data_IF_507165193170
#
_entry.id   IF_507165193170
#
_cell.length_a   1.000
_cell.length_b   1.000
_cell.length_c   1.000
_cell.angle_alpha   90.00
_cell.angle_beta   90.00
_cell.angle_gamma   90.00
#
_symmetry.space_group_name_H-M   'P 1'
#
loop_
_entity.id
_entity.type
_entity.pdbx_description
1 polymer ?
#
# COMPACT_ATOMS: atom_id res chain seq x y z
N UNK A 1 -19.04 5.01 18.08
CA UNK A 1 -19.46 4.61 16.97
C UNK A 1 -19.28 5.88 15.72
N UNK A 2 -18.60 6.05 15.34
CA UNK A 2 -17.97 6.84 13.79
C UNK A 2 -19.32 7.03 12.94
N UNK A 3 -19.36 7.90 12.47
CA UNK A 3 -20.84 8.76 11.47
C UNK A 3 -19.69 9.00 10.23
N UNK A 4 -18.40 9.13 10.31
CA UNK A 4 -17.71 10.35 8.91
C UNK A 4 -16.58 9.50 9.19
N UNK A 5 -15.74 9.82 8.09
CA UNK A 5 -14.02 9.51 7.95
C UNK A 5 -13.63 10.85 8.69
N UNK A 6 -12.75 10.69 9.42
CA UNK A 6 -12.01 12.03 10.05
C UNK A 6 -10.15 11.76 9.79
N UNK A 7 -10.07 12.15 8.49
CA UNK A 7 -8.83 12.41 8.10
C UNK A 7 -7.80 12.79 8.80
N UNK A 8 -6.21 12.72 9.37
CA UNK A 8 -5.89 13.08 9.61
C UNK A 8 -5.26 12.89 11.55
N UNK A 9 -6.28 12.10 11.56
CA UNK A 9 -6.44 11.85 13.37
C UNK A 9 -6.22 10.25 13.16
N UNK A 10 -5.74 9.98 15.00
CA UNK A 10 -5.59 8.60 15.15
C UNK A 10 -6.89 7.50 14.81
N UNK A 11 -7.09 6.72 14.29
CA UNK A 11 -8.20 6.04 13.88
C UNK A 11 -8.19 4.84 14.85
N UNK A 12 -9.01 4.85 15.64
CA UNK A 12 -9.36 3.68 16.39
C UNK A 12 -10.88 2.40 15.82
N UNK A 13 -10.66 1.25 16.22
CA UNK A 13 -11.03 0.04 16.33
C UNK A 13 -12.66 0.22 17.22
N UNK A 14 -13.54 -0.56 16.88
CA UNK A 14 -14.38 -0.21 17.83
C UNK A 14 -14.85 -0.57 19.09
N UNK A 15 -13.16 -1.54 19.40
CA UNK A 15 -12.66 -1.25 20.78
C UNK A 15 -11.70 -0.17 21.45
N UNK A 16 -11.91 0.62 20.43
CA UNK A 16 -10.75 1.60 21.29
C UNK A 16 -9.45 1.82 21.27
N UNK A 17 -8.85 0.67 20.31
CA UNK A 17 -7.45 0.58 20.23
C UNK A 17 -6.93 1.02 18.75
N UNK A 18 -6.14 1.34 18.74
CA UNK A 18 -5.54 2.48 17.37
C UNK A 18 -5.26 1.11 16.33
N UNK A 19 -6.24 1.50 15.01
CA UNK A 19 -5.81 0.15 13.88
C UNK A 19 -3.86 0.43 13.73
N UNK A 20 -4.01 -0.73 13.24
CA UNK A 20 -2.74 -1.24 12.78
C UNK A 20 -2.70 -1.84 11.15
N UNK A 21 -2.39 -1.21 10.38
CA UNK A 21 -2.94 -1.50 8.66
C UNK A 21 -1.90 -0.36 8.05
N UNK A 22 -0.84 -0.12 8.37
CA UNK A 22 0.02 0.90 7.46
C UNK A 22 0.86 -0.17 6.71
N UNK A 23 0.92 0.57 5.15
CA UNK A 23 0.53 0.42 3.98
C UNK A 23 -0.03 -0.49 3.15
N UNK A 24 -1.23 -0.81 3.50
CA UNK A 24 -2.61 -1.64 3.27
C UNK A 24 -3.07 -1.18 1.80
N UNK A 25 -4.15 -2.05 2.02
CA UNK A 25 -5.62 -1.45 0.95
C UNK A 25 -6.60 -2.56 1.79
N UNK A 26 -7.87 -1.87 1.12
CA UNK A 26 -9.15 -2.78 0.94
C UNK A 26 -9.42 -3.80 0.44
N UNK A 27 -10.74 -4.72 0.87
CA UNK A 27 -10.19 -5.81 0.01
C UNK A 27 -12.25 -6.26 0.48
N UNK A 28 -13.11 -5.87 -0.80
CA UNK A 28 -14.21 -6.36 -0.63
C UNK A 28 -14.98 -7.61 -1.09
N UNK A 29 -15.26 -8.14 -0.13
CA UNK A 29 -16.19 -9.09 -0.17
C UNK A 29 -17.44 -9.84 1.07
N UNK A 30 -18.38 -10.16 0.04
CA UNK A 30 -19.64 -10.76 1.07
C UNK A 30 -20.52 -9.62 1.39
N UNK A 31 -20.51 -8.43 1.01
CA UNK A 31 -20.64 -7.16 1.56
C UNK A 31 -20.27 -6.64 3.07
N UNK A 32 -19.05 -7.29 3.02
CA UNK A 32 -17.92 -6.30 3.86
C UNK A 32 -16.80 -6.18 3.16
N UNK A 33 -16.56 -4.68 3.79
CA UNK A 33 -15.50 -4.37 3.78
C UNK A 33 -14.13 -4.95 4.44
N UNK A 34 -12.72 -5.19 4.03
CA UNK A 34 -11.44 -5.73 5.17
C UNK A 34 -10.46 -4.74 4.73
N UNK A 35 -10.08 -4.18 5.68
CA UNK A 35 -8.93 -3.52 5.42
C UNK A 35 -7.43 -3.99 6.30
N UNK A 36 -6.68 -4.34 5.42
CA UNK A 36 -5.49 -5.01 6.15
C UNK A 36 -4.14 -4.25 6.00
N UNK A 37 -3.09 -4.48 6.40
CA UNK A 37 -1.79 -4.30 7.01
C UNK A 37 -0.82 -4.66 7.46
N UNK A 38 0.15 -3.68 7.42
CA UNK A 38 1.31 -4.26 8.60
C UNK A 38 1.00 -3.96 9.68
N UNK A 39 1.33 -5.18 10.77
CA UNK A 39 1.07 -4.49 11.84
C UNK A 39 1.80 -4.03 12.62
N UNK A 40 2.29 -3.05 13.74
CA UNK A 40 3.57 -2.43 13.57
C UNK A 40 3.15 -2.26 15.53
N UNK A 41 2.57 -3.18 15.84
CA UNK A 41 2.16 -2.85 17.48
C UNK A 41 3.22 -3.41 18.59
N UNK A 42 3.97 -4.31 18.04
CA UNK A 42 5.15 -4.70 18.71
C UNK A 42 6.02 -4.18 18.65
N UNK A 43 6.78 -3.48 17.25
CA UNK A 43 7.75 -2.86 16.98
C UNK A 43 8.15 -1.61 18.16
N UNK A 44 9.11 -1.31 18.23
CA UNK A 44 9.64 -0.19 18.83
C UNK A 44 11.28 0.23 18.79
N UNK A 45 11.90 1.09 19.05
CA UNK A 45 13.34 1.42 18.88
C UNK A 45 13.67 0.72 19.42
N UNK A 46 15.02 -0.13 18.78
CA UNK A 46 16.05 -0.85 19.63
C UNK A 46 15.44 -2.57 19.92
N UNK A 47 14.50 -2.81 19.94
CA UNK A 47 13.83 -3.73 20.09
C UNK A 47 13.87 -5.20 19.33
N UNK A 48 14.53 -4.86 18.21
CA UNK A 48 14.65 -5.81 16.81
C UNK A 48 13.52 -6.31 16.16
N UNK A 49 12.27 -5.78 16.47
CA UNK A 49 10.99 -6.38 16.10
C UNK A 49 10.74 -4.99 15.06
N UNK A 50 10.62 -5.62 13.44
CA UNK A 50 10.37 -4.23 12.63
C UNK A 50 9.01 -4.46 12.36
N UNK A 51 8.19 -5.65 12.11
CA UNK A 51 6.91 -5.94 12.27
C UNK A 51 6.32 -6.84 12.80
N UNK A 52 4.75 -7.22 12.98
CA UNK A 52 4.54 -8.36 13.65
C UNK A 52 3.06 -8.99 13.12
N UNK A 53 3.46 -9.40 11.30
CA UNK A 53 2.80 -9.64 10.66
C UNK A 53 1.72 -8.54 9.91
N UNK A 54 1.06 -9.16 9.18
CA UNK A 54 -0.59 -8.72 8.78
C UNK A 54 -1.59 -8.90 9.45
N UNK A 55 -2.01 -7.69 10.01
CA UNK A 55 -3.38 -7.27 10.63
C UNK A 55 -4.53 -7.36 9.62
N UNK A 56 -6.32 -7.01 9.98
CA UNK A 56 -6.91 -7.10 9.55
C UNK A 56 -8.22 -6.86 10.35
N UNK A 57 -8.95 -5.82 9.39
CA UNK A 57 -10.18 -5.20 10.39
C UNK A 57 -11.04 -5.72 9.22
N UNK A 58 -12.61 -5.64 9.35
CA UNK A 58 -14.20 -5.69 8.92
C UNK A 58 -14.70 -4.25 8.92
N UNK A 59 -15.29 -4.18 7.95
CA UNK A 59 -16.37 -2.57 8.16
C UNK A 59 -17.46 -3.39 6.86
N UNK A 60 -18.43 -3.25 7.54
CA UNK A 60 -20.19 -2.44 6.93
C UNK A 60 -20.44 -1.10 6.15
N UNK A 61 -19.70 0.05 6.73
CA UNK A 61 -19.86 1.45 6.57
C UNK A 61 -18.59 1.92 6.52
N UNK A 62 -17.15 0.95 6.31
CA UNK A 62 -15.89 2.26 6.28
C UNK A 62 -15.21 3.10 7.36
N UNK A 63 -16.58 3.53 8.26
CA UNK A 63 -16.25 4.15 9.22
C UNK A 63 -15.44 3.59 10.36
N UNK A 64 -16.36 2.44 10.94
CA UNK A 64 -16.56 1.39 12.28
C UNK A 64 -15.72 0.19 11.86
N UNK A 65 -14.42 0.23 12.19
CA UNK A 65 -13.70 -1.33 11.97
C UNK A 65 -13.69 -2.16 13.57
N UNK A 66 -13.96 -3.49 12.94
CA UNK A 66 -14.10 -4.32 13.87
C UNK A 66 -12.59 -5.00 13.74
N UNK A 67 -11.82 -5.02 14.91
CA UNK A 67 -10.27 -5.80 14.78
C UNK A 67 -10.79 -7.20 14.46
N UNK A 68 -10.29 -8.29 13.40
CA UNK A 68 -10.52 -9.50 13.41
C UNK A 68 -8.93 -10.04 13.56
N UNK A 69 -8.07 -9.50 14.09
CA UNK A 69 -6.99 -10.75 14.37
C UNK A 69 -5.92 -10.61 13.02
N UNK A 70 -4.73 -11.32 13.28
CA UNK A 70 -4.11 -11.55 12.51
C UNK A 70 -4.49 -12.26 11.35
N UNK A 71 -4.18 -11.34 9.77
CA UNK A 71 -4.56 -12.53 8.50
C UNK A 71 -3.52 -13.33 7.84
N UNK A 72 -2.04 -12.45 7.98
CA UNK A 72 -1.25 -13.40 8.24
C UNK A 72 0.32 -12.97 9.54
N UNK A 73 0.06 -14.06 10.44
CA UNK A 73 0.71 -13.86 11.17
C UNK A 73 2.53 -14.16 10.92
N UNK A 74 3.34 -13.34 12.04
CA UNK A 74 4.61 -13.44 11.79
C UNK A 74 5.18 -14.94 12.14
N UNK A 75 6.21 -15.15 11.27
CA UNK A 75 7.05 -16.48 11.64
C UNK A 75 8.00 -16.24 12.82
N UNK A 76 7.86 -16.56 13.78
CA UNK A 76 8.53 -16.44 14.80
C UNK A 76 9.65 -17.43 15.29
N UNK A 77 9.62 -18.84 14.85
CA UNK A 77 9.93 -19.58 14.26
C UNK A 77 11.48 -20.16 14.33
N UNK A 78 11.41 -19.71 12.76
CA UNK A 78 12.29 -19.45 11.51
C UNK A 78 12.81 -17.89 11.53
N UNK A 79 14.09 -17.63 12.01
CA UNK A 79 14.86 -16.66 12.32
C UNK A 79 15.27 -16.26 10.71
N UNK A 80 14.99 -17.19 9.44
CA UNK A 80 15.51 -16.82 8.77
C UNK A 80 14.47 -16.57 7.51
N UNK A 81 13.16 -16.83 7.93
CA UNK A 81 11.71 -16.70 7.20
C UNK A 81 11.72 -14.79 6.79
N UNK A 82 11.25 -14.94 6.03
CA UNK A 82 11.39 -12.99 5.47
C UNK A 82 9.70 -12.68 6.22
N UNK A 83 8.63 -13.78 6.76
CA UNK A 83 7.82 -13.43 7.77
C UNK A 83 8.89 -13.09 9.37
N UNK A 84 9.50 -13.44 9.54
CA UNK A 84 10.26 -13.34 10.92
C UNK A 84 10.22 -11.95 11.49
N UNK A 85 9.84 -11.49 13.07
CA UNK A 85 9.80 -10.06 12.80
C UNK A 85 10.84 -9.36 12.53
N UNK A 86 12.03 -9.90 12.64
CA UNK A 86 13.63 -9.13 12.46
C UNK A 86 13.23 -8.81 10.85
N UNK A 87 12.68 -9.11 9.94
CA UNK A 87 12.60 -8.48 8.58
C UNK A 87 11.51 -7.12 8.55
N UNK A 88 11.76 -6.75 7.62
CA UNK A 88 10.73 -5.68 7.16
C UNK A 88 10.18 -6.01 6.47
N UNK A 89 8.76 -6.53 6.35
CA UNK A 89 7.89 -7.12 5.69
C UNK A 89 6.82 -5.91 5.55
N UNK A 90 6.53 -5.39 4.47
CA UNK A 90 5.85 -4.02 3.85
C UNK A 90 4.91 -4.16 2.93
N UNK A 91 3.99 -3.22 2.80
CA UNK A 91 2.76 -3.21 1.88
C UNK A 91 1.69 -4.63 1.68
N UNK A 92 1.74 -5.18 2.14
CA UNK A 92 0.87 -6.75 1.67
C UNK A 92 -0.25 -5.57 0.74
N UNK A 93 -0.49 -6.69 -0.64
CA UNK A 93 -1.56 -6.21 -1.56
C UNK A 93 -1.87 -7.52 -1.88
N UNK A 94 -3.46 -7.91 -1.95
CA UNK A 94 -3.96 -9.55 -2.06
C UNK A 94 -4.86 -8.97 -3.66
N UNK A 95 -5.00 -9.97 -4.41
CA UNK A 95 -5.76 -10.37 -5.44
C UNK A 95 -6.07 -11.59 -5.84
N UNK A 96 -7.24 -11.49 -6.06
CA UNK A 96 -8.10 -12.97 -6.26
C UNK A 96 -7.70 -13.29 -7.88
N UNK A 97 -7.07 -14.61 -7.41
CA UNK A 97 -6.88 -15.33 -9.35
C UNK A 97 -8.19 -16.25 -9.52
N UNK A 98 -9.06 -16.26 -10.61
CA UNK A 98 -10.22 -17.15 -10.82
C UNK A 98 -9.72 -18.87 -11.13
N UNK A 99 -8.65 -18.33 -11.97
CA UNK A 99 -8.31 -19.85 -12.76
C UNK A 99 -7.51 -20.70 -11.98
N UNK A 100 -6.69 -19.99 -10.74
CA UNK A 100 -6.39 -20.94 -9.72
C UNK A 100 -7.08 -21.46 -8.45
N UNK A 101 -8.56 -20.00 -8.54
CA UNK A 101 -9.02 -19.91 -7.09
C UNK A 101 -8.11 -20.19 -5.77
N UNK A 102 -7.07 -19.01 -6.07
CA UNK A 102 -6.12 -18.54 -5.09
C UNK A 102 -6.77 -16.96 -4.22
N UNK A 103 -6.30 -16.62 -3.58
CA UNK A 103 -5.83 -14.90 -3.37
C UNK A 103 -4.38 -15.18 -2.76
N UNK A 104 -3.82 -14.31 -4.08
CA UNK A 104 -2.55 -14.46 -3.85
C UNK A 104 -2.58 -12.84 -3.62
N UNK A 105 -1.08 -12.93 -2.46
CA UNK A 105 -0.53 -12.00 -1.64
C UNK A 105 0.72 -11.42 -1.73
N UNK A 106 0.93 -10.29 -2.49
CA UNK A 106 2.35 -10.28 -2.43
C UNK A 106 2.74 -8.90 -1.19
N UNK A 107 3.81 -8.79 -1.05
CA UNK A 107 4.44 -8.28 0.01
C UNK A 107 5.85 -7.61 -0.10
N UNK A 108 6.51 -6.44 -0.15
CA UNK A 108 7.49 -6.10 -0.16
C UNK A 108 8.31 -6.56 1.15
N UNK A 109 9.61 -7.09 1.11
CA UNK A 109 10.69 -7.35 1.92
C UNK A 109 11.71 -6.83 1.64
N UNK A 110 12.77 -6.01 2.98
CA UNK A 110 13.60 -5.38 2.95
C UNK A 110 14.22 -6.55 3.97
N UNK A 111 15.60 -6.97 3.57
CA UNK A 111 16.03 -8.07 4.21
C UNK A 111 17.54 -7.73 3.63
N UNK A 112 19.07 -7.43 4.66
CA UNK A 112 20.60 -6.61 4.45
C UNK A 112 20.63 -6.11 3.52
N UNK A 113 19.82 -4.99 3.71
CA UNK A 113 19.96 -4.44 2.37
C UNK A 113 19.16 -4.40 0.85
N UNK A 114 19.00 -5.78 0.53
CA UNK A 114 18.23 -5.99 -0.41
C UNK A 114 16.35 -5.70 -0.49
N UNK A 115 15.95 -5.15 -1.52
CA UNK A 115 14.69 -5.15 -1.56
C UNK A 115 13.57 -6.09 -2.49
N UNK A 116 12.76 -6.88 -2.09
CA UNK A 116 12.34 -8.50 -2.39
C UNK A 116 10.93 -8.29 -2.35
N UNK A 117 10.70 -9.09 -3.18
CA UNK A 117 8.96 -9.91 -3.36
C UNK A 117 8.83 -10.76 -2.91
N UNK A 118 8.01 -10.80 -1.55
CA UNK A 118 7.21 -11.97 -1.07
C UNK A 118 6.15 -12.30 -1.61
N UNK A 119 5.75 -13.39 -1.96
CA UNK A 119 4.26 -14.08 -2.66
C UNK A 119 4.30 -15.27 -2.01
N UNK A 120 2.62 -14.82 -1.15
CA UNK A 120 1.79 -16.00 -0.52
C UNK A 120 0.36 -16.05 -1.03
N UNK A 121 0.37 -17.45 -1.04
CA UNK A 121 -1.09 -18.08 -1.43
C UNK A 121 -2.36 -18.62 -0.51
N UNK A 122 -3.63 -18.63 -0.49
CA UNK A 122 -4.66 -19.01 0.31
C UNK A 122 -5.64 -19.40 -0.70
N UNK A 123 -6.36 -20.38 -0.19
CA UNK A 123 -7.42 -20.96 -0.90
C UNK A 123 -8.77 -19.57 -0.27
N UNK A 124 -8.20 -19.31 0.99
CA UNK A 124 -9.39 -18.29 1.29
C UNK A 124 -8.87 -16.79 1.45
N UNK A 125 -9.15 -15.61 1.45
CA UNK A 125 -8.73 -14.18 1.69
C UNK A 125 -8.36 -14.46 3.05
N UNK A 126 -8.99 -15.55 4.21
CA UNK A 126 -8.60 -15.04 6.02
C UNK A 126 -7.76 -16.14 5.90
N UNK A 127 -7.02 -16.72 4.88
CA UNK A 127 -5.80 -17.72 5.09
C UNK A 127 -6.54 -19.14 4.76
N UNK A 128 -5.42 -19.75 5.68
CA UNK A 128 -4.00 -19.41 6.30
C UNK A 128 -3.25 -19.32 4.64
N UNK A 129 -1.76 -18.20 4.38
CA UNK A 129 -1.35 -18.22 3.58
C UNK A 129 0.10 -19.08 3.72
N UNK A 130 0.15 -19.42 2.49
CA UNK A 130 1.54 -19.89 2.77
C UNK A 130 2.44 -19.53 1.61
N UNK A 131 4.05 -19.47 2.09
CA UNK A 131 4.67 -18.69 1.13
C UNK A 131 5.41 -19.46 0.26
N UNK A 132 4.86 -19.01 -1.82
CA UNK A 132 5.28 -19.73 -2.55
C UNK A 132 6.26 -19.24 -3.54
N UNK A 133 6.65 -17.67 -3.45
CA UNK A 133 7.85 -17.31 -3.61
C UNK A 133 8.19 -16.36 -2.50
N UNK A 134 9.81 -16.95 -2.00
CA UNK A 134 10.60 -16.68 -0.97
C UNK A 134 11.57 -15.43 -1.34
N UNK A 135 11.30 -14.23 -1.41
CA UNK A 135 12.38 -13.49 -1.56
C UNK A 135 13.00 -13.52 -2.85
N UNK A 136 11.67 -12.92 -3.99
CA UNK A 136 12.20 -12.72 -5.47
C UNK A 136 12.59 -11.65 -5.88
N UNK A 137 13.54 -11.68 -7.16
CA UNK A 137 13.62 -10.31 -7.72
C UNK A 137 12.66 -10.23 -9.23
N UNK A 138 11.63 -9.00 -9.40
CA UNK A 138 10.63 -9.36 -10.00
C UNK A 138 11.63 -9.25 -11.42
N UNK A 139 11.91 -9.13 -12.86
CA UNK A 139 12.84 -9.25 -13.99
C UNK A 139 14.25 -9.06 -13.61
N UNK A 140 14.41 -9.65 -12.69
CA UNK A 140 15.87 -9.42 -11.47
C UNK A 140 16.34 -7.97 -11.09
N UNK A 141 15.21 -6.92 -10.86
CA UNK A 141 15.54 -6.16 -10.35
C UNK A 141 14.86 -6.13 -8.80
N UNK A 142 15.20 -4.85 -7.93
CA UNK A 142 15.41 -4.74 -6.73
C UNK A 142 13.79 -3.83 -6.64
N UNK A 143 12.90 -4.47 -5.76
CA UNK A 143 11.28 -4.30 -5.92
C UNK A 143 11.16 -3.63 -4.64
N UNK A 144 10.51 -1.70 -4.97
CA UNK A 144 10.38 -1.04 -3.57
C UNK A 144 9.08 -1.44 -3.97
N UNK A 145 8.48 -0.25 -3.71
CA UNK A 145 6.96 0.44 -3.44
C UNK A 145 6.20 -0.02 -4.41
N UNK A 146 4.83 -1.05 -4.34
CA UNK A 146 4.06 -1.40 -5.36
C UNK A 146 3.00 -1.50 -5.43
N UNK A 147 1.93 -1.71 -5.75
CA UNK A 147 0.39 -1.91 -6.21
C UNK A 147 0.14 -3.37 -7.18
N UNK A 148 -0.73 -3.90 -6.81
CA UNK A 148 -1.09 -5.22 -7.67
C UNK A 148 -2.55 -4.84 -8.68
N UNK A 149 -2.71 -5.02 -9.82
CA UNK A 149 -3.77 -4.50 -10.67
C UNK A 149 -4.16 -5.78 -11.41
N UNK A 150 -5.55 -6.07 -11.14
CA UNK A 150 -6.48 -6.88 -11.68
C UNK A 150 -6.88 -6.53 -12.69
N UNK A 151 -6.91 -7.11 -13.78
CA UNK A 151 -7.31 -6.47 -15.17
C UNK A 151 -9.09 -7.16 -15.19
N UNK A 152 -10.07 -6.85 -16.03
CA UNK A 152 -11.44 -7.12 -16.09
C UNK A 152 -11.29 -8.71 -17.37
N UNK A 153 -9.94 -8.68 -17.98
CA UNK A 153 -9.67 -9.84 -19.19
C UNK A 153 -8.82 -11.13 -17.83
N UNK A 154 -8.96 -10.59 -16.88
CA UNK A 154 -8.62 -12.28 -15.63
C UNK A 154 -7.19 -11.73 -15.98
N UNK A 155 -6.25 -11.37 -16.76
CA UNK A 155 -4.92 -10.76 -16.61
C UNK A 155 -4.51 -10.11 -15.28
N UNK A 156 -3.35 -9.55 -14.98
CA UNK A 156 -2.95 -8.95 -13.96
C UNK A 156 -1.33 -8.20 -14.14
N UNK A 157 -1.19 -7.36 -13.44
CA UNK A 157 0.30 -6.70 -13.06
C UNK A 157 0.31 -6.13 -12.03
N UNK A 158 1.71 -5.67 -12.15
CA UNK A 158 2.04 -4.94 -10.89
C UNK A 158 3.07 -3.75 -10.99
N UNK A 159 2.97 -2.63 -10.68
CA UNK A 159 3.66 -1.71 -10.34
C UNK A 159 4.32 -1.81 -9.42
N UNK A 160 5.43 -1.66 -9.90
CA UNK A 160 6.89 -1.19 -8.77
C UNK A 160 7.60 -0.66 -8.85
N UNK A 161 7.85 0.05 -7.39
CA UNK A 161 9.56 0.92 -8.07
C UNK A 161 10.40 0.32 -8.03
N UNK A 162 11.89 0.42 -9.49
CA UNK A 162 12.88 0.30 -9.21
C UNK A 162 13.99 0.61 -8.58
N UNK A 163 13.99 0.27 -7.59
CA UNK A 163 14.38 1.23 -6.42
C UNK A 163 15.18 2.45 -7.12
N UNK A 164 15.11 3.77 -6.49
CA UNK A 164 15.26 4.67 -6.94
C UNK A 164 15.46 5.32 -8.38
N UNK A 165 14.90 4.82 -9.44
CA UNK A 165 15.26 5.12 -10.72
C UNK A 165 13.89 5.25 -11.53
N UNK A 166 12.62 4.35 -11.30
CA UNK A 166 11.72 4.51 -12.51
C UNK A 166 9.99 3.22 -11.88
N UNK A 167 9.25 3.83 -12.34
CA UNK A 167 8.08 2.72 -12.14
C UNK A 167 7.90 2.01 -13.63
N UNK A 168 7.84 0.45 -12.48
CA UNK A 168 7.80 -0.66 -13.65
C UNK A 168 6.28 -1.04 -13.72
N UNK A 169 5.58 -1.38 -14.81
CA UNK A 169 4.49 -1.77 -14.85
C UNK A 169 4.74 -3.53 -15.50
N UNK A 170 4.84 -4.52 -15.01
CA UNK A 170 5.22 -5.46 -14.89
C UNK A 170 3.74 -6.61 -15.15
N UNK A 171 3.39 -7.52 -16.49
CA UNK A 171 2.77 -8.26 -16.57
C UNK A 171 2.86 -9.57 -15.07
N UNK A 172 2.01 -10.29 -14.70
CA UNK A 172 2.46 -11.06 -14.05
C UNK A 172 1.82 -12.54 -14.21
N UNK A 173 2.71 -13.64 -13.86
CA UNK A 173 2.39 -14.90 -14.78
C UNK A 173 0.49 -15.34 -14.33
N UNK A 174 0.26 -16.25 -15.31
CA UNK A 174 -1.34 -16.69 -15.30
C UNK A 174 -2.06 -17.05 -13.67
N UNK A 175 -0.84 -17.60 -13.03
CA UNK A 175 -1.06 -17.89 -11.82
C UNK A 175 -0.76 -16.89 -10.68
N UNK A 176 -0.53 -15.48 -11.35
CA UNK A 176 -0.75 -14.00 -10.15
C UNK A 176 0.98 -14.05 -9.05
N UNK A 177 1.93 -15.34 -9.63
CA UNK A 177 3.04 -15.74 -8.25
C UNK A 177 4.36 -15.21 -9.23
N UNK A 178 4.43 -14.59 -10.30
CA UNK A 178 5.73 -14.19 -11.18
C UNK A 178 5.23 -13.29 -12.13
N UNK A 179 6.22 -12.42 -12.52
CA UNK A 179 6.51 -12.41 -13.65
C UNK A 179 6.40 -12.59 -14.86
N UNK A 180 5.56 -12.32 -15.85
CA UNK A 180 6.29 -12.85 -17.36
C UNK A 180 7.52 -12.37 -18.15
N UNK A 181 8.16 -11.34 -17.93
CA UNK A 181 8.98 -10.66 -18.66
C UNK A 181 8.59 -9.90 -19.68
N UNK A 182 7.03 -9.46 -19.98
CA UNK A 182 6.69 -8.20 -20.39
C UNK A 182 6.22 -6.76 -19.40
N UNK A 183 7.25 -6.14 -19.50
CA UNK A 183 6.97 -4.78 -18.91
C UNK A 183 7.21 -3.67 -19.75
N UNK A 184 7.01 -2.47 -19.10
CA UNK A 184 6.70 -1.13 -19.46
C UNK A 184 7.49 -0.23 -18.18
N UNK A 185 8.27 0.62 -18.50
CA UNK A 185 9.00 1.62 -17.84
C UNK A 185 8.29 3.33 -17.60
N UNK A 186 8.30 3.90 -16.58
CA UNK A 186 7.69 4.97 -16.43
C UNK A 186 8.13 5.94 -15.29
N UNK A 187 8.35 7.18 -15.69
CA UNK A 187 8.89 8.32 -14.48
C UNK A 187 9.72 8.01 -14.45
N UNK A 188 11.25 8.28 -15.34
CA UNK A 188 11.99 7.81 -15.36
C UNK A 188 12.88 9.63 -15.16
N UNK A 189 13.77 9.34 -13.77
CA UNK A 189 14.31 10.99 -13.33
C UNK A 189 15.58 10.31 -12.68
N UNK A 190 16.21 10.96 -12.88
CA UNK A 190 18.39 10.57 -12.22
C UNK A 190 18.25 10.41 -10.77
N UNK A 191 17.59 11.28 -9.87
CA UNK A 191 17.80 10.87 -8.61
C UNK A 191 16.96 11.53 -7.62
N UNK A 192 16.47 10.96 -6.49
CA UNK A 192 16.00 11.36 -5.44
C UNK A 192 16.09 12.66 -5.30
N UNK A 193 14.93 13.66 -4.80
CA UNK A 193 13.74 13.57 -4.60
C UNK A 193 12.66 13.32 -5.74
N UNK A 194 13.21 12.90 -6.85
CA UNK A 194 12.33 13.23 -7.87
C UNK A 194 11.74 12.17 -8.49
N UNK A 195 12.58 10.84 -8.20
CA UNK A 195 12.29 9.64 -8.71
C UNK A 195 10.89 9.68 -7.84
N UNK A 196 9.88 8.52 -8.75
CA UNK A 196 8.54 8.25 -8.12
C UNK A 196 8.07 7.00 -7.48
N UNK A 197 7.88 6.84 -6.05
CA UNK A 197 7.81 5.60 -5.28
C UNK A 197 6.26 5.35 -4.93
N UNK A 198 6.02 4.50 -4.06
CA UNK A 198 4.49 4.63 -4.00
C UNK A 198 3.47 4.30 -4.99
N UNK A 199 3.47 3.79 -5.78
CA UNK A 199 2.32 3.59 -7.03
C UNK A 199 1.49 3.17 -6.34
N UNK A 200 0.19 3.86 -6.91
CA UNK A 200 -1.27 3.42 -5.99
C UNK A 200 -2.01 3.38 -7.56
N UNK A 201 -2.86 2.55 -7.93
CA UNK A 201 -3.71 2.75 -9.32
C UNK A 201 -4.68 2.24 -8.85
N UNK A 202 -5.89 3.25 -9.99
CA UNK A 202 -7.36 2.70 -10.30
C UNK A 202 -7.73 2.88 -11.34
N UNK A 203 -8.67 2.72 -12.46
CA UNK A 203 -9.30 2.68 -13.73
C UNK A 203 -10.52 3.74 -13.37
N UNK A 204 -10.78 4.38 -14.00
CA UNK A 204 -11.86 5.31 -13.94
C UNK A 204 -12.58 5.77 -16.00
N UNK A 205 -13.46 5.28 -15.94
CA UNK A 205 -14.12 5.68 -17.95
C UNK A 205 -12.82 5.53 -18.36
N UNK A 206 -12.67 4.14 -18.13
CA UNK A 206 -11.49 3.47 -19.15
C UNK A 206 -10.30 3.83 -19.53
N UNK A 207 -9.92 4.97 -18.38
CA UNK A 207 -8.80 5.40 -18.39
C UNK A 207 -8.11 5.05 -16.98
N UNK A 208 -6.41 4.87 -17.43
CA UNK A 208 -5.67 4.55 -16.21
C UNK A 208 -5.19 5.33 -15.30
N UNK A 209 -5.03 5.50 -14.28
CA UNK A 209 -4.28 6.22 -13.66
C UNK A 209 -3.25 5.90 -12.33
N UNK A 210 -2.57 6.77 -12.30
CA UNK A 210 -1.29 6.33 -10.96
C UNK A 210 -1.55 7.66 -10.21
N UNK A 211 -0.81 7.23 -9.19
CA UNK A 211 -0.90 8.23 -7.85
C UNK A 211 0.51 7.88 -7.17
N UNK A 212 1.61 8.69 -7.23
CA UNK A 212 2.86 8.17 -6.97
C UNK A 212 3.35 8.99 -5.88
N UNK A 213 4.46 9.15 -4.92
CA UNK A 213 5.16 10.36 -4.32
C UNK A 213 6.40 10.30 -4.76
N UNK A 214 6.95 11.11 -4.45
CA UNK A 214 8.92 11.75 -4.62
C UNK A 214 9.61 10.68 -3.74
N UNK A 215 10.43 10.56 -3.49
CA UNK A 215 11.45 9.75 -2.43
C UNK A 215 12.07 10.82 -1.74
N UNK A 216 11.42 10.90 -0.43
CA UNK A 216 12.20 12.00 0.31
C UNK A 216 12.31 11.18 1.62
N UNK A 217 12.73 9.74 1.65
CA UNK A 217 12.86 8.70 2.71
C UNK A 217 11.40 8.72 3.29
N UNK A 218 11.13 9.32 4.84
CA UNK A 218 10.49 9.23 5.94
C UNK A 218 9.62 11.02 5.76
N UNK A 219 10.02 11.56 5.12
CA UNK A 219 9.38 13.07 4.94
C UNK A 219 8.10 13.06 4.10
N UNK A 220 7.25 13.77 4.29
CA UNK A 220 6.35 13.65 3.27
C UNK A 220 6.58 14.80 2.18
N UNK A 221 5.96 14.35 0.66
CA UNK A 221 6.30 15.31 -0.46
C UNK A 221 4.81 15.57 -1.47
N UNK A 222 4.72 16.49 -2.28
CA UNK A 222 3.92 16.20 -2.77
C UNK A 222 3.62 14.63 -3.88
N UNK A 223 2.47 14.11 -3.72
CA UNK A 223 1.90 13.75 -4.80
C UNK A 223 2.03 14.05 -6.02
N UNK A 224 1.71 13.00 -6.99
CA UNK A 224 2.08 13.22 -8.46
C UNK A 224 0.58 12.31 -9.21
N UNK A 225 0.00 13.10 -9.71
CA UNK A 225 -1.22 12.18 -10.85
C UNK A 225 -0.66 12.10 -11.91
N UNK A 226 -1.13 10.85 -12.04
CA UNK A 226 -0.96 10.43 -13.64
C UNK A 226 -1.76 9.70 -14.11
N UNK A 227 -2.61 9.90 -16.07
CA UNK A 227 -3.45 9.24 -17.04
C UNK A 227 -2.66 8.42 -17.98
N UNK A 228 -3.26 7.36 -18.64
CA UNK A 228 -3.28 6.86 -19.51
C UNK A 228 -4.12 6.16 -20.18
N UNK A 229 -3.95 5.99 -21.54
CA UNK A 229 -4.71 4.90 -22.66
C UNK A 229 -5.20 3.64 -21.86
N UNK A 230 -4.02 3.05 -21.40
CA UNK A 230 -3.72 1.87 -21.23
C UNK A 230 -3.10 1.63 -19.53
N UNK A 231 -2.99 -0.08 -19.17
CA UNK A 231 -2.69 -0.07 -18.17
C UNK A 231 -0.95 -0.01 -18.25
N UNK A 232 -0.30 -0.32 -19.48
CA UNK A 232 1.41 -0.11 -19.74
C UNK A 232 1.44 1.21 -20.08
N UNK A 233 0.50 2.40 -20.39
CA UNK A 233 1.22 3.79 -20.59
C UNK A 233 1.24 3.87 -22.02
N UNK A 234 1.71 4.89 -22.77
CA UNK A 234 2.12 5.66 -21.91
C UNK A 234 1.63 6.88 -21.06
N UNK A 235 2.16 7.24 -19.77
CA UNK A 235 1.46 8.08 -18.95
C UNK A 235 1.47 9.44 -18.83
N UNK A 236 0.67 10.15 -19.33
CA UNK A 236 0.50 12.17 -18.68
C UNK A 236 0.36 12.36 -17.48
N UNK A 237 1.41 13.27 -17.28
CA UNK A 237 1.64 13.67 -15.93
C UNK A 237 0.51 14.96 -15.56
N UNK A 238 -0.85 14.78 -14.60
CA UNK A 238 -1.40 15.82 -14.35
C UNK A 238 -0.84 17.11 -13.86
N UNK A 239 0.05 16.15 -12.27
CA UNK A 239 0.55 17.29 -11.72
C UNK A 239 -0.55 16.65 -10.23
N UNK A 240 0.22 17.46 -9.00
CA UNK A 240 -0.60 17.36 -7.80
C UNK A 240 -2.18 17.33 -7.82
N UNK A 241 -2.48 16.26 -6.92
CA UNK A 241 -3.58 16.03 -6.74
C UNK A 241 -4.21 16.43 -5.55
N UNK A 242 -3.33 17.22 -5.28
CA UNK A 242 -3.57 18.01 -3.67
C UNK A 242 -3.31 19.59 -3.73
N UNK A 243 -4.19 20.38 -4.81
CA UNK A 243 -4.51 21.72 -4.92
C UNK A 243 -3.91 22.66 -3.82
N UNK A 244 -5.30 22.37 -2.90
CA UNK A 244 -5.21 22.83 -1.22
C UNK A 244 -4.61 22.25 -0.42
N UNK A 245 -3.76 21.85 -0.67
CA UNK A 245 -2.37 21.42 0.23
C UNK A 245 -1.32 22.56 0.16
N UNK A 246 -1.25 23.77 0.62
CA UNK A 246 0.31 24.85 0.44
C UNK A 246 1.30 24.53 1.08
N UNK A 247 1.35 23.32 1.96
CA UNK A 247 2.59 22.76 2.61
C UNK A 247 3.19 21.97 1.62
N UNK A 248 2.79 21.30 0.60
CA UNK A 248 3.19 20.48 -0.37
C UNK A 248 3.60 19.34 -0.14
N UNK A 249 3.16 18.77 0.97
CA UNK A 249 3.29 17.53 1.73
C UNK A 249 2.07 16.28 1.60
N UNK A 250 1.40 16.38 0.61
CA UNK A 250 -0.37 15.37 0.58
C UNK A 250 -0.87 15.26 1.81
N UNK A 251 -0.97 16.53 2.82
CA UNK A 251 -1.48 16.27 4.01
C UNK A 251 -0.25 15.61 5.21
N UNK A 252 0.66 15.47 4.33
CA UNK A 252 1.96 14.86 5.79
C UNK A 252 1.83 13.50 5.25
N UNK A 253 1.20 12.84 4.23
CA UNK A 253 0.76 11.31 3.95
C UNK A 253 1.69 11.03 3.21
N UNK A 254 1.65 9.61 2.53
CA UNK A 254 2.48 9.09 1.94
C UNK A 254 0.80 8.16 1.14
N UNK A 255 0.69 8.08 -0.24
CA UNK A 255 -0.60 7.63 -0.72
C UNK A 255 -0.11 5.66 -0.41
N UNK A 256 -0.75 4.56 -0.20
CA UNK A 256 -0.64 3.03 0.09
C UNK A 256 -1.46 2.30 -1.14
N UNK A 257 -2.29 3.13 -1.78
CA UNK A 257 -3.64 2.58 -2.82
C UNK A 257 -4.83 3.09 -2.31
N UNK A 258 -5.65 2.78 -4.24
CA UNK A 258 -6.86 3.51 -4.54
C UNK A 258 -8.29 2.14 -4.49
N UNK A 259 -9.20 2.44 -3.29
CA UNK A 259 -10.20 1.50 -3.54
C UNK A 259 -11.44 1.92 -4.41
N UNK A 260 -12.15 1.29 -5.09
CA UNK A 260 -13.15 2.01 -5.58
C UNK A 260 -14.48 0.99 -4.90
N UNK A 261 -15.03 1.82 -4.82
CA UNK A 261 -16.47 1.34 -3.50
C UNK A 261 -17.58 0.63 -4.37
N UNK A 262 -17.75 -0.53 -4.25
CA UNK A 262 -18.80 -1.38 -5.15
C UNK A 262 -20.03 -0.95 -5.01
N UNK A 263 -20.94 -0.45 -4.32
CA UNK A 263 -22.24 -0.13 -3.84
C UNK A 263 -22.20 1.73 -4.46
N UNK A 264 -21.62 2.43 -4.61
CA UNK A 264 -21.55 3.61 -5.06
C UNK A 264 -21.12 3.74 -6.37
N UNK A 265 -21.79 4.63 -7.26
CA UNK A 265 -20.95 5.16 -8.96
C UNK A 265 -20.02 6.16 -8.64
N UNK A 266 -18.76 5.89 -8.83
CA UNK A 266 -17.79 6.87 -9.46
C UNK A 266 -17.43 7.44 -7.77
N UNK A 267 -17.29 6.65 -6.66
CA UNK A 267 -16.89 6.82 -5.65
C UNK A 267 -14.88 5.85 -5.31
N UNK A 268 -14.34 6.43 -4.88
CA UNK A 268 -12.89 6.22 -4.90
C UNK A 268 -12.66 6.51 -3.63
N UNK A 269 -11.61 5.68 -3.12
CA UNK A 269 -11.17 6.23 -1.39
C UNK A 269 -9.73 5.34 -1.73
N UNK A 270 -8.56 6.43 -1.92
CA UNK A 270 -7.26 6.24 -1.72
C UNK A 270 -7.19 6.52 -0.22
N UNK A 271 -6.46 5.27 0.13
CA UNK A 271 -5.70 4.99 1.53
C UNK A 271 -4.40 5.86 1.51
N UNK A 272 -4.09 6.38 2.38
CA UNK A 272 -2.67 7.01 2.98
C UNK A 272 -1.82 6.99 4.13
N UNK A 273 -1.01 6.54 4.36
CA UNK A 273 -0.06 6.92 5.20
C UNK A 273 0.34 8.00 5.82
N UNK A 274 -0.21 7.77 7.25
CA UNK A 274 0.15 9.60 7.54
C UNK A 274 1.45 9.82 8.27
N UNK A 275 2.56 10.62 8.01
CA UNK A 275 3.69 11.15 8.12
C UNK A 275 4.09 11.84 9.14
N UNK A 276 4.88 11.49 10.20
CA UNK A 276 4.91 13.07 10.82
C UNK A 276 6.64 13.04 11.42
N UNK A 277 7.31 13.71 10.71
CA UNK A 277 8.27 13.78 10.74
C UNK A 277 9.40 14.07 12.01
N UNK A 278 9.02 14.85 12.62
CA UNK A 278 9.17 15.42 14.12
C UNK A 278 9.02 14.73 15.23
N UNK A 279 8.26 13.24 14.83
CA UNK A 279 8.32 12.21 15.95
C UNK A 279 9.58 10.94 15.58
N UNK A 280 9.88 11.22 14.38
CA UNK A 280 11.05 10.36 13.82
C UNK A 280 12.80 10.78 14.78
N UNK A 281 12.54 12.14 14.66
CA UNK A 281 13.87 13.24 15.05
C UNK A 281 13.77 13.51 16.46
N UNK A 282 12.79 12.90 17.22
CA UNK A 282 12.92 13.07 18.62
C UNK A 282 14.14 12.38 19.10
N UNK A 283 14.15 12.58 20.71
CA UNK A 283 15.12 11.76 21.52
C UNK A 283 14.78 10.28 21.53
N UNK A 284 15.38 9.45 21.84
CA UNK A 284 15.54 7.78 21.56
C UNK A 284 14.31 7.47 23.00
N UNK A 285 14.93 8.38 24.03
CA UNK A 285 13.73 7.85 24.93
C UNK A 285 12.22 8.18 24.98
N UNK A 286 12.14 9.17 24.07
CA UNK A 286 10.25 9.74 23.35
C UNK A 286 10.15 8.48 22.81
N UNK A 287 10.97 7.64 21.87
CA UNK A 287 10.90 6.65 20.73
C UNK A 287 10.70 5.20 22.16
N UNK A 288 11.34 5.06 23.10
CA UNK A 288 11.31 3.80 23.98
C UNK A 288 9.54 3.62 24.26
N UNK A 289 9.11 5.16 24.64
CA UNK A 289 7.75 5.12 25.06
C UNK A 289 6.49 4.22 24.38
N UNK A 290 7.19 3.32 23.02
CA UNK A 290 6.06 3.28 22.03
C UNK A 290 4.91 4.12 21.90
N UNK A 291 4.70 4.90 22.42
CA UNK A 291 3.41 5.73 22.27
C UNK A 291 3.94 6.84 20.91
N UNK A 292 5.26 7.48 20.83
CA UNK A 292 5.36 8.22 20.25
C UNK A 292 5.91 7.40 18.52
N UNK A 293 5.90 6.43 18.92
CA UNK A 293 5.99 5.42 17.62
C UNK A 293 5.02 5.10 17.16
N UNK A 294 3.63 4.57 18.08
CA UNK A 294 2.40 4.50 17.52
C UNK A 294 1.76 5.85 16.80
N UNK A 295 2.54 7.01 17.56
CA UNK A 295 1.59 8.32 16.73
C UNK A 295 2.15 8.30 15.73
N UNK A 296 3.30 7.82 14.86
CA UNK A 296 3.86 8.01 13.38
C UNK A 296 3.12 7.49 12.36
N UNK A 297 2.43 6.63 12.93
CA UNK A 297 1.37 5.47 12.06
C UNK A 297 0.25 5.36 12.19
N UNK A 298 -0.38 6.66 11.73
CA UNK A 298 -1.69 7.13 11.25
C UNK A 298 -2.02 6.89 9.85
N UNK A 299 -3.24 6.21 9.48
CA UNK A 299 -3.70 5.96 8.19
C UNK A 299 -4.34 6.95 8.33
N UNK A 300 -4.78 7.32 7.08
CA UNK A 300 -6.29 8.56 7.06
C UNK A 300 -6.74 8.38 5.20
N UNK A 301 -8.00 8.39 5.14
CA UNK A 301 -8.66 8.50 3.71
C UNK A 301 -9.11 9.42 3.69
N UNK A 302 -8.73 9.58 1.94
CA UNK A 302 -9.19 10.38 1.61
C UNK A 302 -10.29 10.46 0.30
N UNK A 303 -11.05 10.89 -0.27
CA UNK A 303 -12.26 10.65 -1.56
C UNK A 303 -11.41 11.61 -2.48
N UNK A 304 -11.24 10.81 -4.02
CA UNK A 304 -10.48 10.92 -4.85
C UNK A 304 -11.64 12.06 -5.54
N UNK A 305 -12.95 11.56 -5.44
CA UNK A 305 -14.01 12.53 -5.94
C UNK A 305 -14.26 14.11 -5.42
N UNK A 306 -13.63 14.06 -4.48
CA UNK A 306 -14.04 15.43 -3.74
C UNK A 306 -12.84 16.31 -4.23
N UNK A 307 -11.95 16.04 -4.81
CA UNK A 307 -10.94 17.21 -5.55
C UNK A 307 -11.76 18.14 -6.59
N UNK A 308 -11.78 19.49 -7.10
CA UNK A 308 -12.50 20.12 -7.63
C UNK A 308 -11.41 20.04 -9.34
N UNK A 309 -10.30 19.78 -8.93
CA UNK A 309 -9.81 19.91 -10.20
C UNK A 309 -9.44 18.94 -10.78
N UNK A 310 -9.08 17.54 -10.44
CA UNK A 310 -9.08 16.57 -10.74
C UNK A 310 -10.79 16.25 -11.46
N UNK A 311 -11.84 16.51 -10.99
CA UNK A 311 -12.72 16.27 -11.43
C UNK A 311 -13.22 17.03 -13.12
N UNK A 312 -12.39 18.18 -13.04
CA UNK A 312 -11.94 19.00 -14.59
C UNK A 312 -11.20 18.01 -15.44
N UNK A 313 -10.12 17.51 -14.61
CA UNK A 313 -9.20 16.77 -15.86
C UNK A 313 -9.34 15.86 -16.27
N UNK A 314 -10.76 15.10 -15.36
CA UNK A 314 -11.10 13.31 -16.10
C UNK A 314 -12.25 13.63 -16.32
N UNK A 315 -13.03 14.35 -16.16
CA UNK A 315 -14.12 14.76 -17.14
C UNK A 315 -13.89 15.24 -19.13
#
# INVERSE_FOLDING_TARGET
MYHAIYPGQVWLDTNGRRIQAHGGSLYYLAGKFYWYGENKEKSHPGNGILQWGVRYYSSVDLYNWKDEGLLIPPDIRDVSSLLHPSSKAERPHIIYNEETAKYVCWMKVIRKGEQLALILTADSFFGPYEIVRNGIRPLGMCMGDFDLVKRPDGRACCYFEQVHKKIICADLSPDYTDVTGVYTEHFPHDNPPYVREAPAYFERSGKHYLLTSGTTGYHPNPSEASMADSVHGPFSILGNPHPEDGSLTSFNSQITSVFRHPGKQDLYIALADRWIPGLRDTDAAAFDSGETYRRIKNNFEWSFSDNPELKKKVS
#
